data_IF_386781727699
#
_entry.id   IF_386781727699
#
_cell.length_a   1.000
_cell.length_b   1.000
_cell.length_c   1.000
_cell.angle_alpha   90.00
_cell.angle_beta   90.00
_cell.angle_gamma   90.00
#
_symmetry.space_group_name_H-M   'P 1'
#
loop_
_entity.id
_entity.type
_entity.pdbx_description
1 polymer ?
#
# COMPACT_ATOMS: atom_id res chain seq x y z
N UNK A 1 21.50 17.80 2.76
CA UNK A 1 21.03 16.37 3.22
C UNK A 1 22.45 15.74 2.93
N UNK A 2 23.61 15.82 4.35
CA UNK A 2 24.68 14.98 4.00
C UNK A 2 24.35 13.34 4.14
N UNK A 3 24.58 12.59 2.72
CA UNK A 3 24.54 10.98 2.55
C UNK A 3 25.82 10.53 3.96
N UNK A 4 25.03 9.72 4.58
CA UNK A 4 25.66 8.86 5.46
C UNK A 4 26.69 7.88 5.11
N UNK A 5 27.79 8.26 5.24
CA UNK A 5 28.63 7.17 4.52
C UNK A 5 29.16 5.96 5.50
N UNK A 6 28.21 4.90 4.84
CA UNK A 6 28.10 3.53 5.82
C UNK A 6 29.60 2.69 5.13
N UNK A 7 30.50 2.42 6.22
CA UNK A 7 31.68 1.54 5.54
C UNK A 7 31.29 0.26 5.65
N UNK A 8 32.03 -0.47 4.30
CA UNK A 8 32.06 -2.01 3.26
C UNK A 8 31.97 -2.62 4.50
N UNK A 9 31.96 -2.63 5.52
CA UNK A 9 31.92 -3.38 6.74
C UNK A 9 31.01 -3.54 8.47
N UNK A 10 30.47 -2.71 7.97
CA UNK A 10 29.62 -2.34 9.26
C UNK A 10 28.84 -4.03 10.00
N UNK A 11 28.66 -4.35 9.14
CA UNK A 11 27.91 -5.97 9.90
C UNK A 11 29.06 -6.51 10.24
N UNK A 12 30.79 -6.09 10.73
CA UNK A 12 31.59 -7.38 10.70
C UNK A 12 31.50 -7.14 12.52
N UNK A 13 31.79 -5.73 12.95
CA UNK A 13 31.79 -5.43 14.36
C UNK A 13 30.55 -6.36 15.21
N UNK A 14 29.41 -6.00 14.95
CA UNK A 14 28.34 -6.60 15.71
C UNK A 14 28.10 -7.93 15.52
N UNK A 15 28.67 -8.76 14.54
CA UNK A 15 29.13 -10.22 14.34
C UNK A 15 29.86 -10.61 15.39
N UNK A 16 31.51 -10.10 15.61
CA UNK A 16 31.96 -10.49 16.26
C UNK A 16 31.39 -10.22 17.52
N UNK A 17 31.08 -9.33 18.26
CA UNK A 17 30.54 -9.39 19.63
C UNK A 17 29.29 -10.43 20.23
N UNK A 18 28.69 -10.49 18.76
CA UNK A 18 27.84 -11.70 18.89
C UNK A 18 28.46 -12.77 19.02
N UNK A 19 29.50 -12.98 18.48
CA UNK A 19 30.14 -14.79 18.49
C UNK A 19 31.04 -14.44 19.99
N UNK A 20 31.66 -13.20 19.96
CA UNK A 20 32.15 -13.20 21.59
C UNK A 20 30.81 -13.46 22.38
N UNK A 21 30.07 -12.91 22.80
CA UNK A 21 29.01 -13.21 23.40
C UNK A 21 28.91 -14.71 24.17
N UNK A 22 28.14 -15.00 23.23
CA UNK A 22 27.71 -16.74 22.65
C UNK A 22 28.84 -17.34 23.16
N UNK A 23 30.38 -16.96 23.33
CA UNK A 23 31.53 -17.46 23.83
C UNK A 23 31.67 -17.27 25.33
N UNK A 24 31.67 -16.55 25.06
CA UNK A 24 31.50 -16.35 26.63
C UNK A 24 30.18 -16.81 27.55
N UNK A 25 29.53 -16.71 27.09
CA UNK A 25 28.00 -17.31 27.74
C UNK A 25 28.13 -19.24 28.07
N UNK A 26 28.70 -19.48 26.68
CA UNK A 26 28.90 -21.15 26.80
C UNK A 26 30.28 -21.41 27.77
N UNK A 27 31.02 -20.75 27.82
CA UNK A 27 32.51 -21.01 29.30
C UNK A 27 31.44 -20.95 30.26
N UNK A 28 30.60 -19.77 30.82
CA UNK A 28 30.25 -19.56 32.09
C UNK A 28 29.45 -20.68 32.52
N UNK A 29 28.94 -20.66 31.64
CA UNK A 29 27.58 -22.35 31.91
C UNK A 29 28.70 -23.29 32.22
N UNK A 30 29.85 -23.96 31.71
CA UNK A 30 30.59 -24.77 32.04
C UNK A 30 31.54 -24.68 33.17
N UNK A 31 31.67 -23.34 33.89
CA UNK A 31 32.66 -23.49 34.92
C UNK A 31 31.43 -23.08 36.26
N UNK A 32 30.00 -22.43 35.70
CA UNK A 32 29.86 -22.26 37.16
C UNK A 32 28.27 -22.75 36.90
N UNK A 33 27.93 -23.78 37.94
CA UNK A 33 26.69 -24.82 38.02
C UNK A 33 24.99 -23.61 38.17
N UNK A 34 25.53 -22.56 38.99
CA UNK A 34 24.62 -21.32 38.75
C UNK A 34 24.25 -20.73 38.27
N UNK A 35 25.19 -20.35 36.45
CA UNK A 35 24.67 -19.63 35.75
C UNK A 35 24.55 -21.27 34.77
N UNK A 36 24.61 -21.74 34.85
CA UNK A 36 23.49 -22.95 34.25
C UNK A 36 22.63 -23.40 34.45
N UNK A 37 22.36 -23.01 35.67
CA UNK A 37 20.58 -23.34 35.91
C UNK A 37 19.91 -22.29 35.90
N UNK A 38 20.65 -20.77 36.14
CA UNK A 38 19.94 -19.15 35.71
C UNK A 38 19.49 -19.56 33.75
N UNK A 39 20.56 -19.90 33.13
CA UNK A 39 20.30 -19.86 31.92
C UNK A 39 19.56 -20.79 31.82
N UNK A 40 18.80 -22.24 32.46
CA UNK A 40 18.15 -23.35 32.09
C UNK A 40 16.93 -22.51 32.27
N UNK A 41 16.58 -22.33 33.45
CA UNK A 41 15.21 -21.54 33.93
C UNK A 41 14.82 -20.90 33.08
N UNK A 42 15.90 -19.21 32.79
CA UNK A 42 15.02 -18.86 31.93
C UNK A 42 15.19 -19.10 30.39
N UNK A 43 15.90 -20.17 30.03
CA UNK A 43 15.42 -20.74 28.49
C UNK A 43 13.88 -21.65 28.66
N UNK A 44 13.75 -22.23 29.83
CA UNK A 44 12.43 -22.74 29.81
C UNK A 44 11.23 -21.47 30.57
N UNK A 45 11.81 -20.75 31.09
CA UNK A 45 10.64 -19.57 31.11
C UNK A 45 10.13 -18.92 29.80
N UNK A 46 11.25 -18.55 29.19
CA UNK A 46 10.89 -17.96 27.86
C UNK A 46 10.06 -19.07 26.54
N UNK A 47 10.53 -20.64 26.69
CA UNK A 47 10.02 -21.10 26.12
C UNK A 47 8.61 -21.42 26.13
N UNK A 48 8.17 -21.92 27.63
CA UNK A 48 6.84 -21.54 28.29
C UNK A 48 6.10 -20.66 27.71
N UNK A 49 6.74 -19.23 28.28
CA UNK A 49 5.75 -17.80 27.41
C UNK A 49 5.45 -18.24 25.94
N UNK A 50 5.98 -18.65 25.12
CA UNK A 50 6.10 -18.38 23.60
C UNK A 50 4.90 -19.77 23.28
N UNK A 51 5.20 -20.95 24.42
CA UNK A 51 4.00 -21.98 24.24
C UNK A 51 2.56 -20.86 24.75
N UNK A 52 2.47 -20.28 25.22
CA UNK A 52 1.38 -20.07 25.70
C UNK A 52 0.29 -19.75 24.37
N UNK A 53 -1.21 -20.19 24.88
CA UNK A 53 -2.20 -20.51 23.71
C UNK A 53 -2.33 -19.04 22.91
N UNK A 54 -2.36 -17.75 23.78
CA UNK A 54 -2.74 -16.54 22.57
C UNK A 54 -1.25 -16.35 21.53
N UNK A 55 -0.38 -16.80 22.06
CA UNK A 55 1.48 -16.41 21.13
C UNK A 55 1.41 -17.33 20.24
N UNK A 56 0.90 -18.81 20.13
CA UNK A 56 0.65 -19.37 19.05
C UNK A 56 -0.54 -19.44 18.82
N UNK A 57 -1.20 -18.70 18.94
CA UNK A 57 -2.77 -18.24 18.27
C UNK A 57 -2.62 -17.42 17.04
N UNK A 58 -1.83 -16.47 17.91
CA UNK A 58 -1.44 -14.84 17.17
C UNK A 58 -0.34 -14.88 15.66
N UNK A 59 1.07 -16.23 16.57
CA UNK A 59 2.04 -16.20 15.47
C UNK A 59 1.03 -17.28 14.19
N UNK A 60 0.30 -18.04 14.39
CA UNK A 60 -0.33 -18.45 12.91
C UNK A 60 -1.20 -17.84 12.10
N UNK A 61 -1.85 -16.69 13.03
CA UNK A 61 -2.85 -15.61 12.37
C UNK A 61 -1.85 -14.67 11.76
N UNK A 62 -0.74 -14.45 12.09
CA UNK A 62 0.48 -13.44 11.98
C UNK A 62 0.64 -14.13 10.50
N UNK A 63 0.90 -15.52 10.40
CA UNK A 63 1.64 -16.20 9.41
C UNK A 63 0.58 -16.23 8.38
N UNK A 64 -0.76 -16.93 8.23
CA UNK A 64 -1.72 -16.56 7.73
C UNK A 64 -1.82 -15.78 6.82
N UNK A 65 -1.65 -14.53 7.61
CA UNK A 65 -2.04 -12.94 6.66
C UNK A 65 -1.13 -12.78 6.47
N UNK A 66 0.17 -12.95 6.33
CA UNK A 66 1.41 -12.94 5.45
C UNK A 66 1.08 -13.91 4.41
N UNK A 67 0.82 -15.10 4.43
CA UNK A 67 0.58 -16.18 3.10
C UNK A 67 -0.36 -15.26 2.09
N UNK A 68 -1.50 -15.08 2.76
CA UNK A 68 -2.84 -13.94 2.24
C UNK A 68 -2.32 -12.89 1.30
N UNK A 69 -1.35 -12.45 1.78
CA UNK A 69 -1.04 -10.92 1.33
C UNK A 69 -0.24 -11.11 0.40
N UNK A 70 0.57 -12.37 0.62
CA UNK A 70 2.02 -12.61 -0.73
C UNK A 70 1.04 -13.24 -1.48
N UNK A 71 0.50 -14.27 -1.44
CA UNK A 71 -0.40 -14.65 -2.46
C UNK A 71 -1.57 -13.64 -3.81
N UNK A 72 -2.07 -12.38 -2.52
CA UNK A 72 -2.99 -11.57 -3.37
C UNK A 72 -1.70 -10.51 -4.09
N UNK A 73 -0.82 -10.17 -3.71
CA UNK A 73 0.68 -9.49 -4.43
C UNK A 73 1.13 -10.43 -5.54
N UNK A 74 1.22 -12.14 -5.33
CA UNK A 74 1.29 -12.74 -6.54
C UNK A 74 0.51 -12.48 -7.91
N UNK A 75 -0.80 -12.76 -7.10
CA UNK A 75 -2.00 -12.66 -8.50
C UNK A 75 -2.05 -11.17 -9.00
N UNK A 76 -1.72 -9.97 -8.24
CA UNK A 76 -1.71 -8.62 -8.51
C UNK A 76 -0.24 -8.61 -9.99
N UNK A 77 0.67 -9.02 -9.50
CA UNK A 77 1.54 -9.11 -10.03
C UNK A 77 1.24 -9.99 -11.56
N UNK A 78 0.27 -11.03 -11.62
CA UNK A 78 0.72 -11.39 -12.84
C UNK A 78 -0.51 -11.34 -13.72
N UNK A 79 -1.85 -10.91 -12.74
CA UNK A 79 -3.18 -10.85 -13.89
C UNK A 79 -3.34 -8.98 -13.94
N UNK A 80 -2.38 -8.16 -13.43
CA UNK A 80 -2.40 -6.80 -13.39
C UNK A 80 -3.26 -5.97 -12.23
N UNK A 81 -3.31 -5.12 -12.62
CA UNK A 81 -4.70 -4.74 -11.09
C UNK A 81 -5.59 -4.50 -11.47
N UNK A 82 -6.77 -5.13 -10.50
CA UNK A 82 -8.04 -5.00 -11.46
C UNK A 82 -8.93 -4.11 -11.28
N UNK A 83 -9.25 -3.87 -12.33
CA UNK A 83 -9.87 -2.53 -12.62
C UNK A 83 -11.47 -2.57 -12.70
N UNK A 84 -11.96 -2.07 -11.77
CA UNK A 84 -13.45 -2.11 -11.23
C UNK A 84 -14.26 -1.07 -12.23
N UNK A 85 -14.90 -0.91 -13.01
CA UNK A 85 -15.68 0.61 -13.33
C UNK A 85 -16.73 0.12 -12.70
N UNK A 86 -17.42 1.34 -11.82
CA UNK A 86 -18.51 1.92 -11.57
C UNK A 86 -19.49 2.83 -12.45
N UNK A 87 -20.31 2.02 -12.81
CA UNK A 87 -20.75 2.77 -13.75
C UNK A 87 -21.98 3.68 -13.66
N UNK A 88 -22.01 5.30 -14.16
CA UNK A 88 -22.47 6.32 -14.04
C UNK A 88 -24.00 5.80 -13.76
N UNK A 89 -24.73 7.24 -13.53
CA UNK A 89 -26.30 6.83 -13.31
C UNK A 89 -26.86 7.46 -14.92
N UNK A 90 -26.28 7.99 -15.49
CA UNK A 90 -26.51 8.47 -17.02
C UNK A 90 -25.35 7.60 -17.56
N UNK A 91 -25.55 6.73 -18.92
CA UNK A 91 -24.94 5.91 -19.60
C UNK A 91 -23.83 7.01 -20.65
N UNK A 92 -22.38 7.03 -20.07
CA UNK A 92 -21.88 6.95 -20.85
C UNK A 92 -21.35 6.39 -21.76
N UNK A 93 -20.23 6.40 -23.27
CA UNK A 93 -19.87 5.66 -23.66
C UNK A 93 -19.52 4.31 -23.28
N UNK A 94 -18.39 4.48 -22.09
CA UNK A 94 -17.50 3.73 -21.14
C UNK A 94 -18.47 2.44 -20.43
N UNK A 95 -19.72 3.35 -19.98
CA UNK A 95 -20.65 2.03 -19.49
C UNK A 95 -21.24 1.63 -20.04
N UNK A 96 -21.56 1.90 -21.78
CA UNK A 96 -21.85 1.13 -22.52
C UNK A 96 -21.31 -0.54 -23.12
N UNK A 97 -19.90 0.07 -22.94
CA UNK A 97 -18.78 -1.02 -23.33
C UNK A 97 -18.61 -1.52 -22.40
N UNK A 98 -18.91 -1.40 -21.10
CA UNK A 98 -18.71 -2.46 -20.10
C UNK A 98 -19.89 -3.24 -19.48
N UNK A 99 -21.08 -3.18 -20.77
CA UNK A 99 -22.21 -4.01 -20.85
C UNK A 99 -23.46 -3.38 -19.65
N UNK A 100 -23.04 -2.29 -18.93
CA UNK A 100 -24.03 -1.29 -17.86
C UNK A 100 -25.16 -0.47 -18.78
N UNK A 101 -25.43 -1.56 -19.68
CA UNK A 101 -26.94 -1.08 -20.46
C UNK A 101 -28.01 -0.45 -19.43
N UNK A 102 -28.66 -1.16 -18.59
CA UNK A 102 -29.76 -1.45 -17.73
C UNK A 102 -29.31 -0.96 -16.48
N UNK A 103 -30.17 -0.11 -15.48
CA UNK A 103 -30.08 0.61 -14.39
C UNK A 103 -30.05 -0.49 -13.28
N UNK A 104 -30.00 -1.94 -13.44
CA UNK A 104 -30.14 -2.61 -12.37
C UNK A 104 -28.17 -3.49 -13.10
N UNK A 105 -27.99 -3.92 -14.37
CA UNK A 105 -26.79 -3.89 -14.48
C UNK A 105 -25.37 -2.56 -14.53
N UNK A 106 -25.81 -1.33 -14.06
CA UNK A 106 -24.92 -0.63 -13.51
C UNK A 106 -24.83 0.06 -12.33
N UNK A 107 -25.41 -1.13 -11.12
CA UNK A 107 -24.85 -1.47 -9.74
C UNK A 107 -23.92 -2.79 -9.96
N UNK A 108 -23.54 -3.72 -10.88
CA UNK A 108 -23.06 -4.73 -10.63
C UNK A 108 -21.96 -3.80 -10.91
N UNK A 109 -20.59 -4.26 -9.97
CA UNK A 109 -19.43 -3.51 -10.73
C UNK A 109 -18.55 -4.44 -11.73
N UNK A 110 -18.26 -3.57 -12.94
CA UNK A 110 -17.98 -4.55 -13.88
C UNK A 110 -16.06 -4.55 -13.67
N UNK A 111 -15.99 -5.56 -14.04
CA UNK A 111 -14.09 -5.79 -13.85
C UNK A 111 -13.69 -5.87 -15.30
N UNK A 112 -13.03 -4.66 -15.62
CA UNK A 112 -12.19 -4.09 -16.91
C UNK A 112 -11.21 -4.89 -16.58
N UNK A 113 -11.08 -5.50 -18.29
CA UNK A 113 -9.69 -6.72 -17.89
C UNK A 113 -8.49 -5.72 -18.63
N UNK A 114 -8.48 -4.20 -18.74
CA UNK A 114 -7.74 -3.64 -19.27
C UNK A 114 -8.11 -2.18 -18.21
N UNK A 115 -6.99 -0.99 -18.25
CA UNK A 115 -7.07 -0.34 -17.41
C UNK A 115 -7.78 1.01 -18.63
N UNK A 116 -9.07 1.55 -17.78
CA UNK A 116 -9.77 2.78 -18.41
C UNK A 116 -8.84 3.69 -18.84
N UNK A 117 -9.64 4.26 -20.36
CA UNK A 117 -9.02 5.26 -20.48
C UNK A 117 -8.61 6.53 -19.66
N UNK A 118 -7.00 7.07 -20.05
CA UNK A 118 -6.70 7.71 -19.24
C UNK A 118 -7.80 9.25 -19.03
N UNK A 119 -8.20 9.65 -20.80
CA UNK A 119 -9.28 10.57 -20.68
C UNK A 119 -10.50 10.24 -19.77
N UNK A 120 -10.92 9.16 -19.34
CA UNK A 120 -12.44 9.21 -18.64
C UNK A 120 -11.89 9.77 -16.77
N UNK A 121 -10.14 9.03 -16.82
CA UNK A 121 -9.95 10.06 -15.98
C UNK A 121 -9.38 11.38 -15.62
N UNK A 122 -9.02 11.27 -16.67
CA UNK A 122 -8.89 13.10 -16.79
C UNK A 122 -10.68 13.75 -17.01
N UNK A 123 -11.66 13.60 -17.61
CA UNK A 123 -12.92 13.98 -17.54
C UNK A 123 -13.65 14.30 -16.01
N UNK A 124 -13.31 13.22 -14.84
CA UNK A 124 -13.99 12.96 -13.69
C UNK A 124 -13.09 14.03 -13.17
N UNK A 125 -12.06 14.38 -13.26
CA UNK A 125 -11.33 15.39 -12.38
C UNK A 125 -11.65 16.40 -12.98
N UNK A 126 -11.59 16.72 -13.67
CA UNK A 126 -12.42 18.23 -14.55
C UNK A 126 -13.68 18.59 -14.14
N UNK A 127 -14.03 17.18 -13.87
CA UNK A 127 -15.88 17.23 -13.74
C UNK A 127 -15.84 18.00 -12.42
N UNK A 128 -15.25 17.56 -11.39
CA UNK A 128 -14.88 17.96 -10.09
C UNK A 128 -14.51 19.55 -9.66
N UNK A 129 -13.55 20.07 -10.29
CA UNK A 129 -13.41 21.34 -10.90
C UNK A 129 -14.53 22.23 -11.27
N UNK A 130 -15.04 21.42 -12.38
CA UNK A 130 -16.50 22.39 -12.41
C UNK A 130 -17.99 22.26 -11.57
N UNK A 131 -17.85 21.89 -10.83
CA UNK A 131 -18.74 21.38 -9.97
C UNK A 131 -18.04 22.21 -8.71
N UNK A 132 -16.70 22.53 -8.16
CA UNK A 132 -16.12 23.90 -7.35
C UNK A 132 -16.70 25.25 -8.44
N UNK A 133 -16.81 25.02 -9.48
CA UNK A 133 -17.05 26.55 -10.21
C UNK A 133 -18.62 26.45 -9.37
N UNK A 134 -19.42 25.89 -9.96
CA UNK A 134 -20.87 25.36 -9.77
C UNK A 134 -21.28 26.34 -8.26
N UNK A 135 -20.23 26.14 -7.69
CA UNK A 135 -20.24 26.57 -6.24
C UNK A 135 -19.58 27.63 -5.61
N UNK A 136 -18.96 28.50 -6.91
CA UNK A 136 -18.79 29.70 -6.67
C UNK A 136 -17.49 28.96 -5.73
N UNK A 137 -16.94 28.23 -5.52
CA UNK A 137 -15.69 27.77 -5.05
C UNK A 137 -13.81 27.68 -5.86
N UNK A 138 -13.46 29.15 -6.12
CA UNK A 138 -12.74 29.57 -7.47
C UNK A 138 -11.83 28.86 -7.25
N UNK A 139 -11.26 28.61 -5.53
CA UNK A 139 -9.87 28.72 -5.35
C UNK A 139 -9.42 27.18 -5.57
N UNK A 140 -10.51 26.52 -5.03
CA UNK A 140 -10.51 25.08 -4.92
C UNK A 140 -10.49 24.30 -6.13
N UNK A 141 -11.43 24.94 -7.85
CA UNK A 141 -11.40 24.51 -8.58
C UNK A 141 -10.02 24.67 -9.00
N UNK A 142 -9.11 25.93 -8.59
CA UNK A 142 -8.23 26.03 -9.50
C UNK A 142 -6.80 25.27 -8.86
N UNK A 143 -6.69 24.92 -7.57
CA UNK A 143 -6.66 23.75 -6.98
C UNK A 143 -6.46 22.77 -7.62
N UNK A 144 -7.33 22.44 -7.83
CA UNK A 144 -8.03 20.69 -8.43
C UNK A 144 -7.00 20.87 -9.97
N UNK A 145 -7.19 21.93 -10.80
CA UNK A 145 -6.55 22.15 -12.19
C UNK A 145 -5.36 21.81 -12.22
N UNK A 146 -4.91 23.01 -11.18
CA UNK A 146 -2.88 22.46 -10.89
C UNK A 146 -2.62 21.40 -10.61
N UNK A 147 -2.91 20.32 -10.45
CA UNK A 147 -2.84 19.04 -10.21
C UNK A 147 -2.86 17.92 -11.32
N UNK A 148 -3.36 19.03 -12.34
CA UNK A 148 -3.37 18.13 -13.65
C UNK A 148 -1.98 18.33 -14.19
N UNK A 149 -1.41 16.92 -14.86
CA UNK A 149 0.00 16.92 -15.48
C UNK A 149 0.53 18.03 -16.86
N UNK A 150 1.31 18.42 -17.33
CA UNK A 150 1.70 19.55 -17.81
C UNK A 150 1.05 18.84 -19.46
N UNK A 151 0.75 17.65 -19.83
CA UNK A 151 -0.16 17.18 -21.01
C UNK A 151 -1.60 17.50 -20.76
N UNK A 152 -1.98 17.51 -19.53
CA UNK A 152 -3.63 16.85 -19.19
C UNK A 152 -3.90 18.48 -19.42
N UNK A 153 -3.33 19.54 -18.79
CA UNK A 153 -3.33 21.01 -18.63
C UNK A 153 -3.44 21.30 -20.16
N UNK A 154 -2.84 20.93 -21.38
CA UNK A 154 -3.27 21.49 -23.01
C UNK A 154 -4.26 20.76 -23.68
N UNK A 155 -5.04 20.39 -23.06
CA UNK A 155 -6.04 19.41 -23.41
C UNK A 155 -7.19 21.18 -23.74
N UNK A 156 -7.86 20.84 -24.47
CA UNK A 156 -9.12 22.29 -24.55
C UNK A 156 -10.12 21.97 -23.22
N UNK A 157 -10.47 21.08 -23.11
CA UNK A 157 -11.50 21.10 -21.96
C UNK A 157 -11.37 21.63 -20.76
N UNK A 158 -9.51 21.69 -20.28
CA UNK A 158 -9.05 21.77 -19.23
C UNK A 158 -8.82 23.89 -19.23
N UNK A 159 -8.26 23.79 -20.32
CA UNK A 159 -8.25 25.44 -20.48
C UNK A 159 -9.32 25.82 -20.89
N UNK A 160 -10.53 25.33 -20.99
CA UNK A 160 -12.05 26.27 -21.41
C UNK A 160 -12.26 26.10 -19.51
N UNK A 161 -12.25 25.14 -18.55
CA UNK A 161 -12.09 25.32 -17.52
C UNK A 161 -11.78 26.33 -16.73
N UNK A 162 -10.22 26.16 -17.16
CA UNK A 162 -9.60 27.46 -16.32
C UNK A 162 -9.74 28.28 -16.62
N UNK A 163 -10.13 29.23 -17.86
CA UNK A 163 -10.42 30.37 -18.18
C UNK A 163 -12.03 30.78 -17.45
N UNK A 164 -12.99 29.96 -17.18
CA UNK A 164 -14.17 29.85 -16.54
C UNK A 164 -13.95 30.63 -15.14
N UNK A 165 -12.93 29.79 -14.73
CA UNK A 165 -12.31 30.09 -13.02
C UNK A 165 -11.65 31.86 -13.27
N UNK A 166 -10.80 32.05 -13.92
CA UNK A 166 -10.11 33.51 -14.21
C UNK A 166 -10.86 34.41 -14.76
N UNK A 167 -11.94 33.74 -15.37
CA UNK A 167 -13.25 34.96 -15.07
C UNK A 167 -13.99 35.41 -14.16
#
# INVERSE_FOLDING_TARGET
MSEAFVPKRWWVSPLIFTVALITATVIVCKVSETAREVLAKAVMMIAGAMATPFILESTIAIVGLVIVVALNQWRLQKEGDGWVYLAQTEPDAASLEAGAETPAKRLEGVILTHAPDARIDLDARLGIAEGFLELGLKQEALEHLNLLSEAEQKEPRAKAVRAKVEA
#
